data_IF_653516915043
#
_entry.id   IF_653516915043
#
_cell.length_a   1.000
_cell.length_b   1.000
_cell.length_c   1.000
_cell.angle_alpha   90.00
_cell.angle_beta   90.00
_cell.angle_gamma   90.00
#
_symmetry.space_group_name_H-M   'P 1'
#
loop_
_entity.id
_entity.type
_entity.pdbx_description
1 polymer ?
#
# COMPACT_ATOMS: atom_id res chain seq x y z
N UNK A 1 -5.47 -47.81 -6.40
CA UNK A 1 -5.24 -46.43 -7.94
C UNK A 1 -6.05 -45.57 -8.32
N UNK A 2 -6.40 -44.06 -8.27
CA UNK A 2 -4.98 -43.35 -7.72
C UNK A 2 -5.62 -42.55 -6.97
N UNK A 3 -5.10 -41.93 -5.48
CA UNK A 3 -4.93 -40.64 -4.67
C UNK A 3 -4.02 -40.14 -5.33
N UNK A 4 -3.69 -39.00 -6.13
CA UNK A 4 -2.54 -38.20 -6.25
C UNK A 4 -3.09 -37.61 -5.39
N UNK A 5 -2.29 -37.11 -3.96
CA UNK A 5 -1.93 -36.48 -3.48
C UNK A 5 -1.07 -35.56 -3.51
N UNK A 6 -1.34 -34.47 -4.53
CA UNK A 6 -0.20 -33.72 -5.13
C UNK A 6 0.41 -32.68 -3.49
N UNK A 7 0.98 -33.21 -2.74
CA UNK A 7 1.50 -32.87 -1.65
C UNK A 7 2.59 -31.55 -1.98
N UNK A 8 2.70 -30.12 -1.23
CA UNK A 8 3.35 -29.86 -0.83
C UNK A 8 3.56 -28.28 -1.79
N UNK A 9 3.22 -27.02 -1.18
CA UNK A 9 3.98 -25.99 -0.59
C UNK A 9 3.41 -25.58 0.04
N UNK A 10 3.53 -25.69 1.33
CA UNK A 10 2.93 -24.80 2.87
C UNK A 10 3.53 -23.68 3.23
N UNK A 11 5.01 -23.15 2.06
CA UNK A 11 5.89 -22.44 2.06
C UNK A 11 6.04 -21.45 1.20
N UNK A 12 4.79 -20.83 0.06
CA UNK A 12 4.57 -19.41 0.39
C UNK A 12 4.58 -18.25 1.26
N UNK A 13 5.80 -17.17 1.88
CA UNK A 13 5.16 -16.51 2.84
C UNK A 13 4.08 -15.59 2.53
N UNK A 14 2.66 -15.93 3.47
CA UNK A 14 1.31 -15.23 3.33
C UNK A 14 2.08 -13.89 3.16
N UNK A 15 2.05 -13.59 2.37
CA UNK A 15 2.16 -11.98 1.24
C UNK A 15 2.14 -11.10 2.50
N UNK A 16 3.59 -10.19 2.58
CA UNK A 16 3.76 -9.31 3.64
C UNK A 16 1.66 -8.31 3.69
N UNK A 17 1.44 -8.34 4.44
CA UNK A 17 0.18 -7.57 4.42
C UNK A 17 -0.31 -5.96 4.18
N UNK A 18 1.36 -5.69 4.33
CA UNK A 18 1.37 -4.31 4.50
C UNK A 18 1.96 -4.08 2.91
N UNK A 19 2.37 -4.99 2.27
CA UNK A 19 2.18 -4.58 0.56
C UNK A 19 1.52 -4.46 -0.47
N UNK A 20 1.75 -3.29 -0.88
CA UNK A 20 0.45 -3.38 -1.99
C UNK A 20 0.89 -2.96 -3.45
N UNK A 21 -0.25 -4.20 -4.11
CA UNK A 21 0.63 -4.07 -5.54
C UNK A 21 -0.62 -3.13 -6.42
N UNK A 22 0.65 -2.20 -6.90
CA UNK A 22 -0.12 -1.28 -7.73
C UNK A 22 -1.35 -1.70 -8.55
N UNK A 23 -1.32 -2.70 -9.24
CA UNK A 23 -2.12 -3.39 -9.87
C UNK A 23 -3.82 -3.61 -9.97
N UNK A 24 -3.69 -3.01 -8.18
CA UNK A 24 -4.97 -3.73 -7.66
C UNK A 24 -5.60 -2.21 -7.67
N UNK A 25 -4.45 -1.81 -7.59
CA UNK A 25 -5.35 -0.27 -6.72
C UNK A 25 -5.88 0.72 -8.03
N UNK A 26 -7.14 0.96 -7.79
CA UNK A 26 -7.55 1.38 -9.26
C UNK A 26 -8.39 3.13 -8.30
N UNK A 27 -7.27 4.36 -8.76
CA UNK A 27 -8.06 5.97 -8.32
C UNK A 27 -9.30 6.16 -8.51
N UNK A 28 -9.83 6.41 -7.34
CA UNK A 28 -11.19 6.79 -7.53
C UNK A 28 -11.49 8.58 -7.83
N UNK A 29 -10.41 9.59 -7.02
CA UNK A 29 -10.88 10.79 -6.76
C UNK A 29 -9.47 11.31 -6.05
N UNK A 30 -9.21 12.70 -6.21
CA UNK A 30 -8.27 13.31 -5.42
C UNK A 30 -8.55 13.58 -3.55
N UNK A 31 -8.06 13.47 -2.66
CA UNK A 31 -8.26 13.99 -1.57
C UNK A 31 -7.47 15.25 -1.47
N UNK A 32 -6.28 15.68 -1.65
CA UNK A 32 -5.36 16.62 -1.28
C UNK A 32 -4.53 16.36 -1.39
N UNK A 33 -3.49 18.03 -1.37
CA UNK A 33 -2.02 17.83 -1.26
C UNK A 33 -1.16 18.25 -0.21
N UNK A 34 -0.66 17.42 0.46
CA UNK A 34 0.21 17.76 1.48
C UNK A 34 1.35 18.25 1.03
N UNK A 35 2.50 18.71 1.80
CA UNK A 35 3.84 19.35 1.72
C UNK A 35 4.45 18.34 0.62
N UNK A 36 4.59 17.55 1.09
CA UNK A 36 5.34 16.17 0.39
C UNK A 36 4.45 15.22 -0.61
N UNK A 37 3.36 15.37 -1.25
CA UNK A 37 2.62 14.92 -1.95
C UNK A 37 1.33 14.75 -2.11
N UNK A 38 0.75 14.72 -3.05
CA UNK A 38 -0.97 14.24 -3.47
C UNK A 38 -1.39 13.45 -2.57
N UNK A 39 -2.16 13.33 -2.03
CA UNK A 39 -3.23 11.78 -1.66
C UNK A 39 -4.60 11.98 -2.21
N UNK A 40 -4.41 10.90 -2.77
CA UNK A 40 -5.56 10.39 -3.13
C UNK A 40 -6.46 9.08 -2.89
N UNK A 41 -8.16 8.81 -3.36
CA UNK A 41 -8.99 7.75 -3.03
C UNK A 41 -8.49 7.00 -3.50
N UNK A 42 -8.16 5.56 -3.12
CA UNK A 42 -8.37 4.16 -4.46
C UNK A 42 -9.07 2.84 -3.73
N UNK A 43 -9.31 2.24 -4.42
CA UNK A 43 -10.03 1.14 -4.15
C UNK A 43 -8.95 -0.50 -4.43
N UNK A 44 -8.64 -0.76 -3.14
CA UNK A 44 -7.35 -2.03 -3.20
C UNK A 44 -8.80 -3.35 -3.28
N UNK A 45 -8.41 -3.96 -4.22
CA UNK A 45 -9.06 -5.30 -5.24
C UNK A 45 -8.24 -6.67 -5.78
N UNK A 46 -7.75 -6.68 -5.05
CA UNK A 46 -6.72 -8.13 -5.75
C UNK A 46 -7.43 -9.44 -5.81
N UNK A 47 -8.82 -9.31 -5.61
CA UNK A 47 -10.19 -10.92 -6.12
C UNK A 47 -10.54 -10.07 -7.49
N UNK A 48 -10.51 -8.94 -7.70
CA UNK A 48 -10.83 -8.10 -8.76
C UNK A 48 -12.93 -9.02 -8.82
N UNK A 49 -13.64 -8.59 -8.00
CA UNK A 49 -14.85 -9.04 -7.44
C UNK A 49 -15.80 -8.03 -6.92
N UNK A 50 -15.12 -7.12 -6.40
CA UNK A 50 -15.76 -5.54 -6.54
C UNK A 50 -15.77 -5.20 -5.21
N UNK A 51 -15.20 -6.09 -4.05
CA UNK A 51 -15.52 -5.76 -3.12
C UNK A 51 -14.23 -5.50 -1.99
N UNK A 52 -13.19 -4.78 -2.98
CA UNK A 52 -11.94 -3.96 -2.55
C UNK A 52 -12.30 -3.52 -1.70
N UNK A 53 -10.71 -2.61 -0.86
CA UNK A 53 -10.88 -1.95 0.26
C UNK A 53 -10.73 -0.34 -0.15
N UNK A 54 -10.68 0.53 0.20
CA UNK A 54 -11.10 1.75 0.20
C UNK A 54 -9.74 2.05 1.16
N UNK A 55 -8.73 2.98 0.47
CA UNK A 55 -7.62 3.15 0.94
C UNK A 55 -7.16 4.88 0.26
N UNK A 56 -6.70 5.39 1.44
CA UNK A 56 -5.80 6.71 0.96
C UNK A 56 -4.55 6.37 0.61
N UNK A 57 -4.00 6.82 -0.48
CA UNK A 57 -2.91 6.64 -1.37
C UNK A 57 -2.21 7.71 -1.06
N UNK A 58 -0.86 8.01 -0.64
CA UNK A 58 -0.32 9.15 -0.58
C UNK A 58 1.10 9.36 -1.43
N UNK A 59 1.09 9.89 -2.69
CA UNK A 59 2.28 9.90 -3.39
C UNK A 59 3.30 10.69 -3.79
N UNK A 60 4.49 10.61 -3.63
CA UNK A 60 5.46 11.84 -3.66
C UNK A 60 5.00 12.39 -5.45
N UNK A 61 5.68 13.55 -5.13
CA UNK A 61 5.28 14.49 -6.32
C UNK A 61 6.47 14.04 -7.86
N UNK A 62 6.52 14.29 -8.75
CA UNK A 62 7.37 14.17 -9.64
C UNK A 62 8.45 15.58 -9.34
N UNK A 63 10.15 15.65 -10.15
CA UNK A 63 10.78 16.02 -10.11
C UNK A 63 11.29 16.36 -8.37
N UNK A 64 11.06 15.48 -7.36
CA UNK A 64 11.61 16.10 -5.99
C UNK A 64 13.06 15.58 -5.68
N UNK A 65 13.72 16.61 -4.90
CA UNK A 65 14.93 16.77 -4.35
C UNK A 65 15.51 15.07 -3.67
N UNK A 66 16.49 15.15 -3.65
CA UNK A 66 16.80 14.14 -2.74
C UNK A 66 16.56 14.31 -1.28
N UNK A 67 16.49 15.58 -0.68
CA UNK A 67 16.14 15.50 0.76
C UNK A 67 15.15 15.64 0.58
N UNK A 68 13.74 16.00 -0.51
CA UNK A 68 12.61 15.59 -0.28
C UNK A 68 12.27 14.56 -0.02
N UNK A 69 12.87 13.42 -1.15
CA UNK A 69 12.84 12.04 -1.08
C UNK A 69 13.14 11.55 0.39
N UNK A 70 14.31 12.22 1.26
CA UNK A 70 14.38 11.81 2.71
C UNK A 70 13.84 11.88 3.68
N UNK A 71 13.33 13.23 3.46
CA UNK A 71 11.86 13.65 4.26
C UNK A 71 10.99 12.41 4.30
N UNK A 72 10.63 12.72 2.83
CA UNK A 72 8.93 11.67 2.90
C UNK A 72 9.31 9.87 3.31
N UNK A 73 10.68 9.23 2.98
CA UNK A 73 11.17 8.08 4.05
C UNK A 73 10.46 8.21 5.51
N UNK A 74 11.13 9.32 5.85
CA UNK A 74 10.72 9.96 7.35
C UNK A 74 9.73 9.83 7.24
N UNK A 75 8.83 10.13 7.14
CA UNK A 75 7.08 10.68 7.29
C UNK A 75 6.44 8.89 7.39
N UNK A 76 6.94 7.86 6.33
CA UNK A 76 6.28 6.72 6.55
C UNK A 76 6.99 6.02 7.85
N UNK A 77 8.26 6.32 8.28
CA UNK A 77 8.90 5.29 9.10
C UNK A 77 7.84 6.12 10.76
N UNK A 78 7.76 7.70 10.54
CA UNK A 78 6.88 8.01 11.95
C UNK A 78 5.80 7.16 12.25
N UNK A 79 5.04 6.64 10.48
CA UNK A 79 3.81 7.04 10.30
C UNK A 79 3.64 5.54 10.85
N UNK A 80 4.76 4.67 10.51
CA UNK A 80 4.55 3.25 10.98
C UNK A 80 4.83 3.03 12.54
N UNK A 81 5.16 3.52 13.33
CA UNK A 81 5.68 3.37 14.58
C UNK A 81 4.26 4.16 15.62
N UNK A 82 3.26 4.85 15.02
CA UNK A 82 2.10 5.77 15.57
C UNK A 82 0.73 4.60 15.26
N UNK A 83 0.48 3.93 16.59
CA UNK A 83 -0.61 3.40 16.70
C UNK A 83 -1.66 4.25 18.08
N UNK A 84 -2.68 4.67 17.28
CA UNK A 84 -3.94 5.63 18.00
C UNK A 84 -4.96 5.61 17.55
N UNK A 85 -6.00 5.66 18.14
CA UNK A 85 -7.05 5.63 17.92
C UNK A 85 -7.35 6.90 16.81
N UNK A 86 -6.82 8.27 17.05
CA UNK A 86 -7.18 9.57 17.13
C UNK A 86 -5.68 9.89 15.95
N UNK A 87 -4.79 8.72 15.18
CA UNK A 87 -3.72 8.77 14.29
C UNK A 87 -4.34 7.98 13.15
N UNK A 88 -4.31 8.58 12.19
CA UNK A 88 -4.18 8.30 10.66
C UNK A 88 -3.25 6.90 10.60
N UNK A 89 -4.09 5.64 10.17
CA UNK A 89 -3.48 4.03 10.81
C UNK A 89 -2.64 4.09 9.47
N UNK A 90 -1.35 3.74 9.77
CA UNK A 90 -0.47 3.28 8.42
C UNK A 90 -0.86 1.81 8.10
N UNK A 91 -1.22 1.68 6.57
CA UNK A 91 -1.42 0.11 6.50
C UNK A 91 -0.54 -0.46 5.80
N UNK A 92 0.35 0.03 4.86
CA UNK A 92 1.41 -0.36 4.08
C UNK A 92 2.05 0.92 2.90
N UNK A 93 2.83 0.10 1.98
CA UNK A 93 3.18 0.55 0.87
C UNK A 93 3.30 -0.09 -0.71
N UNK A 94 3.12 0.79 -1.63
CA UNK A 94 3.41 0.14 -3.07
C UNK A 94 4.92 0.58 -3.50
N UNK A 95 5.57 -0.10 -3.65
CA UNK A 95 6.82 0.06 -4.30
C UNK A 95 6.58 -0.16 -6.00
N UNK A 96 6.92 1.02 -6.54
CA UNK A 96 6.84 0.62 -8.34
C UNK A 96 8.14 -0.28 -8.43
N UNK A 97 8.40 -1.81 -8.62
CA UNK A 97 9.29 -1.99 -9.11
C UNK A 97 9.29 -2.09 -10.65
#
# INVERSE_FOLDING_TARGET
ALQALAALSPDLPAADPSVFQRRYLKKIRELGEGHFGKVSLYCYDPTNDGTGEMVAVKSLKSGCSQQLLTSWKREIEILKTLYHENIVKYKGCCSEQ
#
